data_IF_383806702005
#
_entry.id   IF_383806702005
#
_cell.length_a   1.000
_cell.length_b   1.000
_cell.length_c   1.000
_cell.angle_alpha   90.00
_cell.angle_beta   90.00
_cell.angle_gamma   90.00
#
_symmetry.space_group_name_H-M   'P 1'
#
loop_
_entity.id
_entity.type
_entity.pdbx_description
1 polymer ?
#
# COMPACT_ATOMS: atom_id res chain seq x y z
N UNK A 1 -1.24 -43.01 50.73
CA UNK A 1 -1.09 -41.62 50.94
C UNK A 1 -0.53 -41.36 49.19
N UNK A 2 -1.12 -40.86 48.06
CA UNK A 2 -0.15 -41.16 46.78
C UNK A 2 -0.19 -39.36 46.58
N UNK A 3 1.14 -39.14 45.95
CA UNK A 3 1.57 -37.94 45.82
C UNK A 3 1.00 -37.64 44.57
N UNK A 4 0.81 -36.05 44.59
CA UNK A 4 0.18 -35.39 43.31
C UNK A 4 1.21 -35.28 42.22
N UNK A 5 1.57 -35.94 40.90
CA UNK A 5 1.92 -35.60 39.99
C UNK A 5 2.01 -34.26 39.70
N UNK A 6 3.11 -33.27 39.66
CA UNK A 6 2.82 -32.19 38.96
C UNK A 6 3.18 -32.33 37.10
N UNK A 7 1.86 -31.91 36.71
CA UNK A 7 1.89 -31.60 35.44
C UNK A 7 2.60 -30.98 35.09
N UNK A 8 3.91 -30.96 34.42
CA UNK A 8 5.10 -30.00 33.84
C UNK A 8 4.46 -29.48 32.64
N UNK A 9 3.71 -28.24 32.96
CA UNK A 9 3.90 -27.21 31.78
C UNK A 9 4.46 -27.24 30.77
N UNK A 10 4.86 -27.48 29.35
CA UNK A 10 5.49 -28.00 28.37
C UNK A 10 5.23 -26.58 27.83
N UNK A 11 6.13 -25.38 27.98
CA UNK A 11 5.78 -24.02 27.38
C UNK A 11 5.19 -24.54 25.94
N UNK A 12 4.87 -23.53 25.53
CA UNK A 12 4.39 -23.87 23.74
C UNK A 12 5.56 -23.33 23.00
N UNK A 13 5.67 -24.07 21.81
CA UNK A 13 7.39 -23.88 21.29
C UNK A 13 6.90 -22.44 20.68
N UNK A 14 8.04 -21.58 20.88
CA UNK A 14 8.15 -20.04 20.26
C UNK A 14 8.17 -20.04 19.32
N UNK A 15 7.04 -19.06 18.95
CA UNK A 15 6.46 -19.03 17.11
C UNK A 15 7.66 -18.73 16.63
N UNK A 16 7.92 -19.33 15.24
CA UNK A 16 9.25 -19.15 14.09
C UNK A 16 9.19 -17.99 13.88
N UNK A 17 10.26 -16.95 13.44
CA UNK A 17 10.31 -16.04 12.85
C UNK A 17 10.35 -16.37 11.24
N UNK A 18 9.49 -15.84 10.57
CA UNK A 18 9.08 -15.52 9.43
C UNK A 18 9.73 -14.37 8.46
N UNK A 19 11.08 -15.00 7.92
CA UNK A 19 12.25 -14.31 7.56
C UNK A 19 11.81 -13.50 6.06
N UNK A 20 10.42 -13.86 5.55
CA UNK A 20 10.59 -13.15 4.20
C UNK A 20 10.17 -11.69 4.58
N UNK A 21 10.03 -11.10 5.63
CA UNK A 21 9.65 -9.90 5.70
C UNK A 21 11.18 -8.90 6.24
N UNK A 22 12.27 -9.98 6.68
CA UNK A 22 13.16 -9.39 7.06
C UNK A 22 14.32 -8.62 5.55
N UNK A 23 14.67 -7.20 6.28
CA UNK A 23 15.64 -6.37 5.47
C UNK A 23 16.57 -6.97 5.42
N UNK A 24 18.15 -7.28 4.71
CA UNK A 24 19.13 -7.44 5.18
C UNK A 24 20.26 -7.38 6.30
N UNK A 25 19.67 -6.18 6.72
CA UNK A 25 20.50 -5.89 8.08
C UNK A 25 19.88 -6.63 9.26
N UNK A 26 18.23 -7.09 9.22
CA UNK A 26 17.98 -8.03 9.91
C UNK A 26 18.48 -9.18 10.24
N UNK A 27 18.65 -9.64 8.68
CA UNK A 27 18.76 -10.88 8.55
C UNK A 27 19.96 -10.87 9.35
N UNK A 28 20.99 -9.84 9.09
CA UNK A 28 22.61 -9.86 9.28
C UNK A 28 22.31 -10.49 10.42
N UNK A 29 21.20 -9.50 11.31
CA UNK A 29 21.71 -9.84 13.13
C UNK A 29 20.73 -11.18 13.33
N UNK A 30 19.61 -11.61 12.85
CA UNK A 30 19.19 -12.70 13.07
C UNK A 30 20.51 -13.92 12.67
N UNK A 31 20.93 -14.11 11.65
CA UNK A 31 21.97 -15.13 11.65
C UNK A 31 23.10 -14.89 12.66
N UNK A 32 23.42 -13.58 12.81
CA UNK A 32 24.67 -14.01 13.62
C UNK A 32 24.50 -14.04 14.94
N UNK A 33 23.06 -13.78 15.64
CA UNK A 33 22.28 -14.18 16.92
C UNK A 33 22.36 -15.87 17.25
N UNK A 34 22.26 -16.76 15.59
CA UNK A 34 22.36 -17.85 15.77
C UNK A 34 23.51 -18.37 15.82
N UNK A 35 24.74 -17.68 15.82
CA UNK A 35 25.89 -17.76 15.34
C UNK A 35 26.77 -17.80 14.09
N UNK A 36 25.76 -17.85 13.31
CA UNK A 36 26.14 -17.78 11.49
C UNK A 36 26.76 -16.39 11.26
N UNK A 37 27.56 -16.67 9.85
CA UNK A 37 28.06 -15.33 9.18
C UNK A 37 27.30 -14.31 8.63
N UNK A 38 27.96 -13.20 8.45
CA UNK A 38 26.57 -12.01 8.11
C UNK A 38 26.30 -12.63 6.59
N UNK A 39 27.16 -13.10 5.95
CA UNK A 39 26.55 -13.25 4.53
C UNK A 39 26.02 -14.41 4.12
N UNK A 40 25.44 -15.55 5.19
CA UNK A 40 24.40 -15.86 5.27
C UNK A 40 23.13 -15.34 4.22
N UNK A 41 22.93 -14.01 5.05
CA UNK A 41 21.35 -13.65 4.66
C UNK A 41 21.70 -13.55 3.56
N UNK A 42 22.40 -12.27 2.80
CA UNK A 42 22.75 -12.90 1.15
C UNK A 42 22.21 -13.93 0.00
N UNK A 43 22.96 -15.78 0.76
CA UNK A 43 22.64 -16.43 0.48
C UNK A 43 21.02 -16.53 0.73
N UNK A 44 20.35 -16.44 1.67
CA UNK A 44 18.84 -16.53 1.97
C UNK A 44 17.99 -15.76 0.99
N UNK A 45 18.32 -14.46 1.26
CA UNK A 45 17.81 -13.70 -0.23
C UNK A 45 17.61 -13.66 -1.54
N UNK A 46 18.21 -14.22 -1.77
CA UNK A 46 18.41 -14.83 -3.26
C UNK A 46 17.57 -15.72 -3.29
N UNK A 47 17.49 -16.97 -2.17
CA UNK A 47 16.57 -17.96 -2.48
C UNK A 47 15.64 -17.90 -2.47
N UNK A 48 14.92 -16.88 -1.61
CA UNK A 48 13.51 -16.52 -1.43
C UNK A 48 12.79 -15.50 -2.43
N UNK A 49 13.98 -14.49 -2.65
CA UNK A 49 13.02 -13.15 -3.21
C UNK A 49 13.73 -13.29 -4.93
N UNK A 50 14.66 -14.01 -5.56
CA UNK A 50 14.98 -14.01 -7.08
C UNK A 50 14.23 -15.65 -7.65
N UNK A 51 14.36 -16.48 -6.36
CA UNK A 51 13.96 -17.77 -6.46
C UNK A 51 12.76 -18.22 -6.08
N UNK A 52 11.89 -17.49 -5.67
CA UNK A 52 10.55 -17.87 -5.00
C UNK A 52 10.97 -19.14 -4.01
N UNK A 53 11.53 -19.66 -3.67
CA UNK A 53 12.01 -20.91 -2.69
C UNK A 53 11.83 -20.73 -1.33
N UNK A 54 10.50 -21.46 -0.68
CA UNK A 54 10.42 -21.54 0.53
C UNK A 54 10.82 -22.07 1.64
N UNK A 55 11.19 -23.97 1.25
CA UNK A 55 12.00 -24.37 1.59
C UNK A 55 13.16 -24.59 2.06
N UNK A 56 13.50 -24.37 3.40
CA UNK A 56 15.03 -24.31 3.80
C UNK A 56 16.09 -25.89 3.04
N UNK A 57 15.54 -26.75 2.95
CA UNK A 57 15.94 -28.12 2.12
C UNK A 57 16.41 -27.87 0.91
N UNK A 58 15.75 -26.98 0.17
CA UNK A 58 16.03 -26.87 -1.36
C UNK A 58 17.54 -25.51 -1.18
N UNK A 59 17.67 -25.47 -0.32
CA UNK A 59 18.71 -24.00 -0.15
C UNK A 59 19.85 -24.55 -0.16
N UNK A 60 20.59 -24.91 -1.44
CA UNK A 60 21.70 -26.11 -1.24
C UNK A 60 22.98 -25.75 -0.94
N UNK A 61 23.41 -24.25 -0.87
CA UNK A 61 24.43 -23.52 -0.86
C UNK A 61 24.68 -23.34 0.70
N UNK A 62 23.38 -23.54 1.48
CA UNK A 62 23.29 -23.55 3.13
C UNK A 62 23.97 -24.80 3.74
N UNK A 63 24.20 -25.13 4.45
CA UNK A 63 24.87 -26.83 5.22
C UNK A 63 23.82 -26.99 5.81
N UNK A 64 23.67 -28.49 5.75
CA UNK A 64 22.70 -29.17 5.68
C UNK A 64 22.61 -28.91 7.61
N UNK A 65 22.97 -28.55 8.19
CA UNK A 65 23.22 -28.28 9.75
C UNK A 65 22.33 -26.91 9.73
N UNK A 66 22.99 -26.06 9.18
CA UNK A 66 22.09 -24.39 9.55
C UNK A 66 20.48 -24.73 8.75
N UNK A 67 20.48 -25.72 7.85
CA UNK A 67 18.74 -25.71 7.41
C UNK A 67 18.15 -26.47 8.24
N UNK A 68 18.50 -27.49 9.03
CA UNK A 68 17.93 -28.10 10.02
C UNK A 68 17.63 -27.00 10.95
N UNK A 69 18.58 -26.05 11.34
CA UNK A 69 18.41 -24.88 12.74
C UNK A 69 17.29 -24.09 12.13
N UNK A 70 17.62 -23.96 10.76
CA UNK A 70 16.44 -23.02 10.73
C UNK A 70 14.60 -23.13 10.68
N UNK A 71 14.79 -24.41 10.21
CA UNK A 71 13.20 -24.79 10.47
C UNK A 71 13.17 -25.10 11.46
N UNK A 72 13.83 -24.78 12.58
CA UNK A 72 13.32 -25.18 13.76
C UNK A 72 12.81 -23.69 14.66
N UNK A 73 13.93 -22.71 13.91
CA UNK A 73 13.06 -21.27 14.82
C UNK A 73 12.76 -20.36 14.06
N UNK A 74 12.41 -21.01 12.23
CA UNK A 74 12.44 -19.63 11.86
C UNK A 74 10.92 -20.52 10.48
N UNK A 75 10.67 -19.36 9.48
CA UNK A 75 9.75 -20.24 8.20
C UNK A 75 10.17 -19.20 7.61
N UNK A 76 9.28 -19.23 6.30
CA UNK A 76 9.02 -18.69 4.84
C UNK A 76 8.13 -18.31 4.54
N UNK A 77 7.03 -18.06 5.09
CA UNK A 77 5.56 -18.12 4.80
C UNK A 77 5.04 -16.83 4.13
N UNK A 78 4.53 -16.61 2.82
CA UNK A 78 3.82 -16.05 2.03
C UNK A 78 2.57 -15.74 2.41
N UNK A 79 1.51 -14.57 2.66
CA UNK A 79 -0.08 -14.83 2.60
C UNK A 79 -0.47 -15.63 1.33
N UNK A 80 -1.43 -16.27 1.31
CA UNK A 80 -2.10 -16.66 0.99
C UNK A 80 -2.84 -16.44 -0.17
N UNK A 81 -3.00 -16.66 -1.85
CA UNK A 81 -4.35 -16.26 -2.45
C UNK A 81 -5.68 -17.05 -2.10
N UNK A 82 -6.78 -16.44 -1.37
CA UNK A 82 -8.14 -16.96 -1.47
C UNK A 82 -8.71 -16.34 -2.83
N UNK A 83 -8.76 -15.65 -3.23
CA UNK A 83 -9.53 -15.53 -4.88
C UNK A 83 -9.03 -14.38 -5.75
N UNK A 84 -8.78 -14.61 -6.89
CA UNK A 84 -8.25 -14.19 -8.20
C UNK A 84 -9.72 -13.73 -8.86
N UNK A 85 -9.54 -12.67 -9.26
CA UNK A 85 -10.20 -12.02 -10.73
C UNK A 85 -9.44 -11.88 -11.62
N UNK A 86 -9.38 -12.09 -12.71
CA UNK A 86 -8.98 -11.49 -14.13
C UNK A 86 -9.84 -10.49 -14.93
N UNK A 87 -9.43 -9.25 -15.20
CA UNK A 87 -10.13 -8.84 -16.10
C UNK A 87 -10.14 -8.52 -17.49
N UNK A 88 -11.25 -8.60 -18.27
CA UNK A 88 -10.65 -8.38 -20.14
C UNK A 88 -9.27 -7.34 -20.02
N UNK A 89 -9.44 -6.22 -19.08
CA UNK A 89 -8.23 -5.30 -20.19
C UNK A 89 -6.54 -6.07 -19.35
N UNK A 90 -6.72 -7.41 -19.07
CA UNK A 90 -5.30 -7.93 -18.39
C UNK A 90 -5.23 -7.27 -16.77
N UNK A 91 -5.99 -6.53 -16.22
CA UNK A 91 -5.41 -5.82 -15.01
C UNK A 91 -6.43 -7.58 -13.78
N UNK A 92 -5.25 -7.92 -13.10
CA UNK A 92 -5.62 -8.85 -11.73
C UNK A 92 -5.50 -9.01 -10.99
N UNK A 93 -6.91 -9.12 -9.91
CA UNK A 93 -7.00 -8.35 -8.38
C UNK A 93 -7.27 -9.66 -7.92
N UNK A 94 -6.39 -10.09 -6.33
CA UNK A 94 -6.27 -10.91 -5.84
C UNK A 94 -6.92 -10.84 -4.29
N UNK A 95 -7.82 -11.22 -3.21
CA UNK A 95 -8.23 -11.33 -2.36
C UNK A 95 -6.84 -12.40 -1.38
N UNK A 96 -5.99 -11.86 -0.86
CA UNK A 96 -5.11 -12.53 0.16
C UNK A 96 -5.49 -12.62 1.42
N UNK A 97 -5.12 -13.97 2.04
CA UNK A 97 -5.76 -13.96 3.26
C UNK A 97 -4.45 -13.72 4.05
N UNK A 98 -4.67 -13.51 5.27
CA UNK A 98 -3.62 -12.67 5.77
C UNK A 98 -3.36 -13.14 7.10
N UNK A 99 -2.99 -13.06 8.16
CA UNK A 99 -2.88 -13.92 9.75
C UNK A 99 -4.02 -13.12 10.81
N UNK A 100 -4.84 -13.85 11.04
CA UNK A 100 -5.90 -13.86 11.52
C UNK A 100 -7.39 -13.92 11.04
N UNK A 101 -7.02 -14.79 9.61
CA UNK A 101 -7.97 -15.09 8.64
C UNK A 101 -8.85 -13.39 8.09
N UNK A 102 -8.33 -12.40 7.95
CA UNK A 102 -8.69 -11.63 7.28
C UNK A 102 -8.16 -11.63 5.51
N UNK A 103 -8.91 -11.03 4.83
CA UNK A 103 -8.71 -10.40 3.34
C UNK A 103 -8.41 -9.19 3.29
N UNK A 104 -6.96 -9.09 2.92
CA UNK A 104 -6.49 -7.79 2.24
C UNK A 104 -6.79 -7.75 0.32
N UNK A 105 -6.36 -6.74 -0.67
CA UNK A 105 -6.65 -7.11 -1.65
C UNK A 105 -5.20 -6.33 -2.25
N UNK A 106 -5.06 -6.83 -3.67
CA UNK A 106 -3.81 -6.42 -4.23
C UNK A 106 -4.20 -6.56 -5.80
N UNK A 107 -3.43 -5.58 -6.67
CA UNK A 107 -3.91 -5.66 -7.64
C UNK A 107 -2.64 -5.43 -8.82
N UNK A 108 -2.46 -6.32 -9.56
CA UNK A 108 -1.54 -5.90 -10.99
C UNK A 108 -2.10 -5.21 -12.05
N UNK A 109 -1.89 -4.24 -12.74
CA UNK A 109 -2.19 -3.34 -13.66
C UNK A 109 -1.07 -3.17 -14.94
N UNK A 110 -1.65 -3.85 -16.21
CA UNK A 110 -0.38 -4.22 -17.27
C UNK A 110 -0.91 -3.02 -18.00
N UNK A 111 0.30 -2.32 -18.40
CA UNK A 111 0.38 -0.78 -19.40
C UNK A 111 1.53 -0.91 -20.02
N UNK A 112 1.45 -1.47 -21.09
CA UNK A 112 2.60 -2.00 -22.26
C UNK A 112 3.28 -2.62 -21.63
N UNK A 113 4.63 -2.24 -21.53
CA UNK A 113 6.06 -3.16 -20.74
C UNK A 113 5.92 -2.95 -19.33
N UNK A 114 5.21 -1.80 -18.65
CA UNK A 114 5.13 -2.27 -17.77
C UNK A 114 3.76 -2.79 -17.09
N UNK A 115 4.26 -3.13 -15.69
CA UNK A 115 3.22 -3.93 -14.85
C UNK A 115 3.26 -3.01 -13.31
N UNK A 116 2.37 -2.85 -13.08
CA UNK A 116 2.48 -1.81 -11.75
C UNK A 116 1.11 -2.72 -10.65
N UNK A 117 2.06 -2.87 -9.12
CA UNK A 117 1.42 -3.54 -8.62
C UNK A 117 1.13 -2.73 -7.33
N UNK A 118 -0.04 -2.52 -6.93
CA UNK A 118 -0.86 -1.90 -5.54
C UNK A 118 -0.80 -3.06 -4.64
N UNK A 119 -0.74 -1.97 -3.79
CA UNK A 119 -0.09 -3.23 -2.54
C UNK A 119 -0.70 -2.55 -1.01
N UNK A 120 -1.14 -3.39 -0.05
CA UNK A 120 -2.20 -3.05 0.85
C UNK A 120 -1.53 -2.74 1.98
N UNK A 121 -1.73 -2.02 3.12
CA UNK A 121 -0.96 -1.89 4.02
C UNK A 121 -1.03 -2.16 5.56
N UNK A 122 -2.60 -2.23 5.44
CA UNK A 122 -3.50 -2.45 6.73
C UNK A 122 -4.85 -3.32 6.23
N UNK A 123 -4.99 -4.14 7.37
CA UNK A 123 -6.37 -4.08 7.32
C UNK A 123 -7.61 -3.44 7.50
N UNK A 124 -7.93 -3.47 6.19
CA UNK A 124 -8.91 -1.97 6.17
C UNK A 124 -8.12 -0.37 6.40
N UNK A 125 -8.58 0.53 6.98
CA UNK A 125 -7.75 1.97 7.03
C UNK A 125 -8.10 2.53 8.17
N UNK A 126 -7.13 3.05 8.65
CA UNK A 126 -7.61 3.58 10.49
C UNK A 126 -7.78 5.24 9.98
N UNK A 127 -7.77 5.99 8.95
CA UNK A 127 -8.51 7.03 8.39
C UNK A 127 -9.48 6.70 7.92
N UNK A 128 -10.61 7.82 7.68
CA UNK A 128 -11.75 7.63 7.69
C UNK A 128 -12.18 9.05 6.28
N UNK A 129 -11.32 8.72 5.21
CA UNK A 129 -11.80 9.43 3.59
C UNK A 129 -13.05 8.90 3.12
N UNK A 130 -14.01 9.92 3.06
CA UNK A 130 -15.55 9.85 2.68
C UNK A 130 -16.03 9.04 1.68
N UNK A 131 -14.74 9.13 0.73
CA UNK A 131 -15.18 8.90 -0.86
C UNK A 131 -14.65 7.28 -0.96
N UNK A 132 -13.85 6.83 0.61
CA UNK A 132 -12.91 5.36 -0.08
C UNK A 132 -13.58 4.20 0.69
N UNK A 133 -13.78 2.91 -0.14
CA UNK A 133 -14.46 2.19 -0.11
C UNK A 133 -13.89 1.50 1.28
N UNK A 134 -12.30 1.35 1.43
CA UNK A 134 -11.61 0.87 2.49
C UNK A 134 -11.77 1.86 3.79
N UNK A 135 -11.75 2.79 3.77
CA UNK A 135 -12.21 3.66 4.85
C UNK A 135 -13.16 3.39 5.75
N UNK A 136 -14.21 3.42 4.66
CA UNK A 136 -15.82 2.25 4.88
C UNK A 136 -15.58 1.38 5.89
N UNK A 137 -14.91 0.82 5.73
CA UNK A 137 -14.55 -0.58 6.33
C UNK A 137 -14.41 -0.64 7.77
N UNK A 138 -14.19 0.95 8.22
CA UNK A 138 -12.90 0.64 9.55
C UNK A 138 -11.52 0.22 9.41
N UNK A 139 -10.60 -0.26 10.73
CA UNK A 139 -9.47 -0.51 11.13
C UNK A 139 -9.54 -2.11 11.80
N UNK A 140 -8.90 -3.13 11.36
CA UNK A 140 -8.36 -4.08 12.53
C UNK A 140 -7.17 -4.08 12.70
N UNK A 141 -5.79 -3.86 11.97
CA UNK A 141 -4.67 -4.06 12.47
C UNK A 141 -3.81 -3.59 11.13
N UNK A 142 -2.60 -3.28 11.19
CA UNK A 142 -1.38 -3.01 10.69
C UNK A 142 -1.04 -4.77 10.01
N UNK A 143 -0.32 -4.81 8.57
CA UNK A 143 -0.04 -5.77 7.91
C UNK A 143 1.41 -5.68 8.34
N UNK A 144 2.39 -6.81 8.66
CA UNK A 144 3.49 -7.16 8.94
C UNK A 144 3.68 -7.02 7.42
N UNK A 145 5.92 -6.63 7.57
CA UNK A 145 6.56 -6.41 6.43
C UNK A 145 6.50 -7.63 5.56
N UNK A 146 5.89 -9.24 6.12
CA UNK A 146 6.71 -10.13 5.76
C UNK A 146 4.81 -10.41 4.82
N UNK A 147 3.73 -9.92 5.17
CA UNK A 147 2.51 -9.35 4.41
C UNK A 147 2.39 -8.65 3.51
N UNK A 148 3.00 -7.52 3.60
CA UNK A 148 3.19 -6.22 2.85
C UNK A 148 3.87 -6.53 1.09
N UNK A 149 5.31 -7.25 1.55
CA UNK A 149 6.15 -8.00 0.87
C UNK A 149 5.80 -9.35 0.24
N UNK A 150 5.07 -10.22 0.89
CA UNK A 150 4.53 -11.18 0.81
C UNK A 150 3.26 -10.92 -0.57
N UNK A 151 2.72 -9.76 -1.19
CA UNK A 151 2.16 -9.29 -1.93
C UNK A 151 2.58 -9.72 -3.27
N UNK A 152 4.09 -9.12 -2.67
CA UNK A 152 4.78 -8.80 -4.52
C UNK A 152 5.20 -10.34 -4.71
N UNK A 153 5.72 -10.80 -3.82
CA UNK A 153 5.90 -12.42 -3.79
C UNK A 153 5.03 -13.12 -4.68
N UNK A 154 4.22 -13.12 -4.30
CA UNK A 154 2.87 -13.68 -4.43
C UNK A 154 2.19 -13.15 -6.15
N UNK A 155 2.13 -12.15 -6.37
CA UNK A 155 1.93 -11.55 -7.99
C UNK A 155 2.65 -12.11 -8.63
N UNK A 156 4.45 -12.24 -8.50
CA UNK A 156 5.57 -12.94 -9.03
C UNK A 156 5.31 -14.37 -9.29
N UNK A 157 5.03 -15.19 -8.34
CA UNK A 157 4.43 -16.54 -8.22
C UNK A 157 3.10 -16.83 -8.82
N UNK A 158 2.14 -16.17 -8.77
CA UNK A 158 0.70 -16.11 -9.90
C UNK A 158 1.36 -16.18 -11.69
N UNK A 159 2.26 -15.93 -11.74
CA UNK A 159 2.35 -15.68 -12.97
C UNK A 159 3.95 -16.77 -13.75
N UNK A 160 4.43 -17.24 -12.26
CA UNK A 160 5.76 -18.21 -12.54
C UNK A 160 6.94 -17.25 -12.97
N UNK A 161 7.10 -16.12 -12.38
CA UNK A 161 8.22 -15.17 -12.84
C UNK A 161 9.33 -15.56 -11.93
N UNK A 162 9.82 -16.88 -11.38
CA UNK A 162 10.82 -16.81 -10.59
C UNK A 162 12.18 -17.39 -12.53
N UNK A 163 11.49 -17.95 -13.48
CA UNK A 163 11.94 -18.44 -14.06
C UNK A 163 12.92 -17.49 -14.83
N UNK A 164 14.20 -17.63 -14.81
CA UNK A 164 15.33 -16.99 -15.78
C UNK A 164 14.53 -17.10 -16.96
N UNK A 165 15.27 -15.77 -17.50
CA UNK A 165 14.71 -15.28 -19.35
C UNK A 165 13.62 -14.69 -19.69
N UNK A 166 12.87 -15.13 -18.45
CA UNK A 166 11.18 -14.22 -18.28
C UNK A 166 11.07 -12.88 -17.73
N UNK A 167 10.91 -12.11 -18.56
CA UNK A 167 10.59 -10.10 -18.29
C UNK A 167 10.18 -10.64 -16.54
N UNK A 168 10.49 -9.06 -16.27
CA UNK A 168 9.54 -8.89 -14.96
C UNK A 168 8.32 -9.02 -14.95
N UNK A 169 7.35 -9.64 -13.99
CA UNK A 169 6.29 -9.66 -13.90
C UNK A 169 5.81 -8.07 -13.05
N UNK A 170 6.47 -7.62 -11.97
CA UNK A 170 6.32 -6.58 -11.67
C UNK A 170 7.48 -5.66 -11.56
N UNK A 171 6.91 -4.55 -12.38
CA UNK A 171 7.54 -3.73 -13.04
C UNK A 171 7.95 -1.97 -12.00
N UNK A 172 6.77 -2.14 -11.00
CA UNK A 172 6.52 -0.61 -10.46
C UNK A 172 5.14 -1.43 -8.84
N UNK A 173 5.85 -0.62 -7.89
CA UNK A 173 4.80 -1.42 -6.89
C UNK A 173 4.81 0.39 -5.87
N UNK A 174 3.18 0.22 -6.32
CA UNK A 174 2.27 1.58 -5.38
C UNK A 174 1.67 1.10 -3.90
N UNK A 175 1.83 1.92 -2.83
CA UNK A 175 1.82 1.91 -1.58
C UNK A 175 0.14 2.49 -1.60
N UNK A 176 -0.86 2.12 -2.34
CA UNK A 176 -2.15 2.53 -2.74
C UNK A 176 -3.00 1.65 -2.63
N UNK A 177 -3.09 0.72 -1.80
CA UNK A 177 -4.47 -0.56 -1.80
C UNK A 177 -5.07 -0.18 -0.24
N UNK A 178 -5.28 -1.34 0.61
CA UNK A 178 -6.65 -1.11 1.58
C UNK A 178 -4.81 -0.32 2.76
N UNK A 179 -5.17 0.54 3.73
CA UNK A 179 -4.44 1.29 4.31
C UNK A 179 -3.59 2.78 4.32
N UNK A 180 -3.51 3.33 5.35
CA UNK A 180 -2.56 4.14 5.18
C UNK A 180 -1.19 3.98 5.65
N UNK A 181 -0.58 4.19 4.58
CA UNK A 181 1.21 3.33 5.16
C UNK A 181 2.11 4.18 6.28
N UNK A 182 1.65 5.29 6.13
CA UNK A 182 2.30 6.18 6.94
C UNK A 182 2.19 5.58 8.95
N UNK A 183 1.32 5.37 8.81
CA UNK A 183 0.39 4.71 10.10
C UNK A 183 1.01 3.29 10.37
N UNK A 184 1.53 2.43 9.31
CA UNK A 184 2.19 1.48 9.72
C UNK A 184 3.66 1.43 9.07
N UNK A 185 4.28 2.52 9.57
CA UNK A 185 5.27 3.14 9.11
C UNK A 185 6.60 2.04 9.15
N UNK A 186 7.07 1.51 10.51
CA UNK A 186 7.98 0.41 9.86
C UNK A 186 8.03 -0.59 8.90
N UNK A 187 7.21 -1.44 9.01
CA UNK A 187 6.39 -2.67 8.66
C UNK A 187 6.94 -1.96 6.70
N UNK A 188 6.06 -0.77 6.75
CA UNK A 188 6.33 -0.36 4.88
C UNK A 188 7.64 0.36 4.18
N UNK A 189 8.06 0.78 5.55
CA UNK A 189 9.83 1.38 5.04
C UNK A 189 10.43 -0.26 4.99
N UNK A 190 9.97 -1.31 5.96
CA UNK A 190 11.44 -2.02 5.64
C UNK A 190 10.86 -2.87 4.62
N UNK A 191 9.34 -3.33 3.70
CA UNK A 191 8.86 -3.98 2.44
C UNK A 191 9.34 -3.41 1.85
N UNK A 192 9.58 -1.63 1.88
CA UNK A 192 10.01 -0.81 0.43
C UNK A 192 11.29 -0.61 0.31
N UNK A 193 12.03 -0.91 1.48
CA UNK A 193 13.46 -1.61 1.10
C UNK A 193 14.46 -2.99 0.75
N UNK A 194 13.02 -4.17 0.71
CA UNK A 194 13.29 -5.11 0.52
C UNK A 194 12.57 -5.07 -1.41
N UNK A 195 12.16 -4.09 -1.67
CA UNK A 195 11.55 -3.72 -3.09
C UNK A 195 12.43 -3.15 -3.80
N UNK A 196 14.01 -2.33 -3.05
CA UNK A 196 14.59 -1.19 -3.97
C UNK A 196 15.78 -2.58 -3.72
N UNK A 197 15.98 -3.28 -2.65
CA UNK A 197 17.17 -4.38 -2.07
C UNK A 197 17.75 -5.12 -3.36
N UNK A 198 18.91 -5.18 -4.12
CA UNK A 198 19.07 -5.58 -5.62
C UNK A 198 19.40 -7.41 -4.87
N UNK A 199 19.21 -7.71 -3.99
CA UNK A 199 19.69 -9.01 -3.63
C UNK A 199 18.07 -9.37 -3.15
N UNK A 200 16.82 -8.85 -3.58
CA UNK A 200 15.43 -8.95 -3.31
C UNK A 200 14.98 -8.55 -4.84
N UNK A 201 14.32 -7.44 -4.86
CA UNK A 201 12.91 -7.43 -6.34
C UNK A 201 13.90 -6.22 -7.03
N UNK A 202 15.33 -5.61 -6.85
CA UNK A 202 16.14 -4.59 -7.47
C UNK A 202 15.25 -3.49 -8.01
N UNK A 203 13.99 -3.19 -7.68
CA UNK A 203 13.07 -2.02 -8.26
C UNK A 203 14.01 -0.89 -8.10
N UNK A 204 13.70 -0.14 -8.77
CA UNK A 204 14.28 1.59 -8.51
C UNK A 204 14.07 2.24 -8.28
N UNK A 205 14.26 2.94 -7.49
CA UNK A 205 13.59 4.02 -6.09
C UNK A 205 11.97 5.08 -6.65
N UNK A 206 12.65 4.96 -8.22
CA UNK A 206 11.39 5.93 -8.28
C UNK A 206 10.46 5.47 -8.97
N UNK A 207 10.35 3.89 -9.14
CA UNK A 207 9.39 2.64 -9.46
C UNK A 207 8.85 2.06 -8.36
N UNK A 208 9.47 2.79 -6.96
CA UNK A 208 8.24 2.50 -5.49
C UNK A 208 7.90 3.72 -5.32
N UNK A 209 6.14 4.07 -4.88
CA UNK A 209 5.92 5.05 -4.84
C UNK A 209 4.97 4.45 -3.48
N UNK A 210 5.39 5.86 -1.96
CA UNK A 210 4.60 5.33 -1.29
C UNK A 210 3.33 6.58 -1.26
N UNK A 211 2.04 6.58 -0.73
CA UNK A 211 1.10 7.20 -1.21
C UNK A 211 0.89 7.49 0.49
N UNK A 212 0.37 8.68 0.74
CA UNK A 212 -0.31 9.11 1.83
C UNK A 212 -1.18 10.20 1.75
N UNK A 213 -2.05 9.88 2.93
CA UNK A 213 -3.00 11.05 3.17
C UNK A 213 -2.81 12.39 3.96
N UNK A 214 -1.25 12.40 4.72
CA UNK A 214 -0.22 13.13 5.26
C UNK A 214 -0.40 13.08 6.92
N UNK A 215 -0.22 11.48 7.01
CA UNK A 215 0.97 11.50 8.60
C UNK A 215 1.91 12.46 8.75
N UNK A 216 1.91 13.24 8.82
CA UNK A 216 3.00 14.37 8.84
C UNK A 216 3.99 13.81 9.61
N UNK A 217 3.81 13.48 11.16
CA UNK A 217 4.89 13.31 11.86
C UNK A 217 6.10 12.11 11.15
N UNK A 218 5.26 11.19 10.58
CA UNK A 218 5.63 10.06 10.14
C UNK A 218 6.34 10.30 8.59
N UNK A 219 5.70 11.49 7.89
CA UNK A 219 6.46 12.06 6.55
C UNK A 219 7.80 12.79 6.58
N UNK A 220 7.90 13.82 7.86
CA UNK A 220 9.20 13.97 8.46
C UNK A 220 10.18 13.39 8.54
N UNK A 221 9.86 12.19 9.11
CA UNK A 221 11.05 10.94 9.13
C UNK A 221 11.15 10.00 7.97
N UNK A 222 10.35 10.01 7.13
CA UNK A 222 10.31 9.36 5.90
C UNK A 222 11.54 9.40 5.50
N UNK A 223 12.70 10.69 5.31
CA UNK A 223 13.61 10.82 4.14
C UNK A 223 14.54 10.03 4.70
N UNK A 224 15.20 9.42 6.30
CA UNK A 224 16.12 9.04 7.19
C UNK A 224 15.65 7.55 6.63
N UNK A 225 14.40 6.58 6.50
CA UNK A 225 14.53 5.60 6.05
C UNK A 225 13.91 5.23 4.72
N UNK A 226 14.04 5.75 4.18
CA UNK A 226 13.49 5.59 2.49
C UNK A 226 13.54 6.34 1.64
N UNK A 227 14.55 6.06 0.07
CA UNK A 227 14.32 7.09 -0.49
C UNK A 227 14.05 5.95 -2.01
N UNK A 228 12.27 6.41 -2.13
CA UNK A 228 11.48 6.36 -2.87
C UNK A 228 10.08 7.11 -3.37
N UNK A 229 9.57 7.54 -4.06
CA UNK A 229 9.17 8.28 -5.16
C UNK A 229 7.74 8.39 -3.91
N UNK A 230 7.33 9.70 -3.76
CA UNK A 230 5.88 10.47 -3.00
C UNK A 230 4.69 10.67 -3.74
N UNK A 231 3.38 10.20 -3.25
CA UNK A 231 2.14 10.66 -3.78
C UNK A 231 1.81 11.53 -2.34
N UNK A 232 1.27 12.10 -2.56
CA UNK A 232 0.08 12.80 -1.88
C UNK A 232 -1.26 12.72 -2.26
N UNK A 233 -2.05 12.39 -1.30
CA UNK A 233 -3.96 12.06 -1.44
C UNK A 233 -4.12 13.64 -1.36
N UNK A 234 -4.10 14.55 -1.88
CA UNK A 234 -4.81 15.44 -1.31
C UNK A 234 -6.34 15.93 -1.94
N UNK A 235 -6.55 15.41 -3.13
CA UNK A 235 -8.23 15.71 -3.09
C UNK A 235 -9.43 16.90 -2.63
N UNK A 236 -8.45 17.94 -2.52
CA UNK A 236 -9.40 19.23 -2.16
C UNK A 236 -7.95 20.38 -2.46
N UNK A 237 -8.82 21.65 -3.12
CA UNK A 237 -8.07 22.78 -3.16
C UNK A 237 -7.78 24.01 -1.75
N UNK A 238 -8.30 23.48 -0.85
CA UNK A 238 -8.66 24.07 0.63
C UNK A 238 -8.51 23.28 1.84
N UNK A 239 -8.50 23.60 2.65
CA UNK A 239 -9.03 23.07 4.13
C UNK A 239 -10.18 22.90 4.52
N UNK A 240 -11.05 23.94 3.90
CA UNK A 240 -12.43 23.56 4.48
C UNK A 240 -13.07 22.53 3.59
N UNK A 241 -12.68 22.26 2.67
CA UNK A 241 -13.20 21.28 1.69
C UNK A 241 -12.50 19.51 2.23
N UNK A 242 -11.35 19.96 2.48
CA UNK A 242 -10.27 19.13 2.71
C UNK A 242 -11.08 18.42 4.05
N UNK A 243 -11.19 18.82 4.78
CA UNK A 243 -11.47 18.42 6.50
C UNK A 243 -13.04 18.04 6.33
N UNK A 244 -13.96 17.44 4.83
CA UNK A 244 -14.75 17.12 5.29
C UNK A 244 -14.62 15.85 4.15
N UNK A 245 -13.83 15.72 3.47
CA UNK A 245 -13.68 14.56 2.31
C UNK A 245 -12.13 13.64 2.80
N UNK A 246 -11.30 14.48 3.39
CA UNK A 246 -10.04 13.67 4.11
C UNK A 246 -9.59 14.11 5.50
N UNK A 247 -10.53 13.47 6.49
CA UNK A 247 -10.36 13.87 8.08
C UNK A 247 -9.32 14.10 8.73
N UNK A 248 -7.99 13.47 8.41
CA UNK A 248 -6.87 14.27 9.10
C UNK A 248 -6.34 15.59 8.68
N UNK A 249 -6.93 15.87 7.70
CA UNK A 249 -6.59 17.67 7.78
C UNK A 249 -6.82 18.41 8.87
N UNK A 250 -7.69 17.78 9.56
CA UNK A 250 -8.28 18.98 10.92
C UNK A 250 -6.77 18.89 11.72
N UNK A 251 -6.10 17.66 11.77
CA UNK A 251 -4.96 17.53 12.22
C UNK A 251 -3.72 17.92 11.84
N UNK A 252 -3.62 17.97 10.60
CA UNK A 252 -2.29 18.30 9.71
C UNK A 252 -2.69 18.63 8.09
N UNK A 253 -3.20 20.33 8.30
CA UNK A 253 -4.13 21.02 7.16
C UNK A 253 -2.91 21.06 6.57
N UNK A 254 -3.15 21.64 5.00
CA UNK A 254 -2.58 21.41 3.59
C UNK A 254 -1.41 21.88 3.80
N UNK A 255 -1.32 23.51 3.63
CA UNK A 255 0.29 23.61 4.43
C UNK A 255 0.87 23.23 4.96
N UNK A 256 1.24 22.12 5.90
CA UNK A 256 1.83 21.64 6.64
C UNK A 256 2.45 20.34 6.04
N UNK A 257 1.25 19.75 5.06
CA UNK A 257 1.08 18.57 4.75
C UNK A 257 2.15 18.86 3.43
N UNK A 258 2.14 20.02 2.33
CA UNK A 258 2.95 20.42 1.71
C UNK A 258 4.63 20.46 2.03
N UNK A 259 4.42 21.80 3.42
CA UNK A 259 5.86 21.42 3.70
C UNK A 259 6.32 20.16 4.01
N UNK A 260 5.57 19.06 4.37
CA UNK A 260 6.50 18.13 4.62
C UNK A 260 7.38 16.96 3.43
N UNK A 261 6.36 17.39 2.67
CA UNK A 261 6.27 16.09 1.32
C UNK A 261 7.51 17.58 0.64
N UNK A 262 7.42 18.24 0.41
CA UNK A 262 8.82 19.19 0.27
C UNK A 262 10.09 19.36 0.99
N UNK A 263 10.12 18.98 2.07
CA UNK A 263 11.31 18.65 2.94
C UNK A 263 12.12 16.87 2.79
N UNK A 264 10.92 16.14 2.29
CA UNK A 264 10.81 15.00 1.74
C UNK A 264 11.94 15.20 0.57
N UNK A 265 11.37 15.79 -0.20
CA UNK A 265 12.03 15.67 -1.82
C UNK A 265 13.40 16.64 -1.86
N UNK A 266 13.33 17.69 -0.58
CA UNK A 266 14.39 18.64 -1.10
C UNK A 266 15.90 17.80 0.18
N UNK A 267 15.68 16.66 0.94
CA UNK A 267 16.34 15.86 1.35
C UNK A 267 16.89 14.83 0.53
N UNK A 268 16.26 14.14 -0.62
CA UNK A 268 16.44 13.14 -1.87
C UNK A 268 17.57 13.65 -2.25
N UNK A 269 18.63 12.62 -2.82
CA UNK A 269 19.84 12.79 -3.55
C UNK A 269 19.08 13.42 -4.92
N UNK A 270 18.74 12.82 -5.20
CA UNK A 270 17.39 13.23 -6.79
C UNK A 270 16.89 14.57 -6.89
N UNK A 271 18.03 15.46 -6.98
CA UNK A 271 16.85 17.02 -6.87
C UNK A 271 15.67 17.16 -7.96
N UNK A 272 15.53 16.62 -9.19
CA UNK A 272 14.75 16.20 -10.47
C UNK A 272 13.82 15.72 -9.63
N UNK A 273 13.52 14.80 -8.81
CA UNK A 273 12.31 14.46 -8.19
C UNK A 273 10.90 15.21 -7.71
N UNK A 274 9.99 14.78 -8.13
CA UNK A 274 8.47 15.63 -8.04
C UNK A 274 7.39 14.98 -7.68
N UNK A 275 6.69 15.48 -6.26
CA UNK A 275 5.60 14.86 -5.72
C UNK A 275 4.18 14.48 -6.72
N UNK A 276 3.72 13.66 -6.90
CA UNK A 276 2.80 13.27 -7.55
C UNK A 276 1.49 13.74 -6.55
N UNK A 277 0.93 14.40 -6.99
CA UNK A 277 -0.33 14.97 -6.13
C UNK A 277 -1.64 14.19 -6.55
N UNK A 278 -2.27 13.50 -5.83
CA UNK A 278 -3.48 12.80 -5.85
C UNK A 278 -4.42 13.41 -5.77
N UNK A 279 -5.64 13.36 -6.96
CA UNK A 279 -6.56 14.19 -6.86
C UNK A 279 -7.91 13.64 -7.18
N UNK A 280 -8.49 12.93 -6.63
CA UNK A 280 -9.58 12.09 -6.63
C UNK A 280 -11.11 13.00 -7.42
N UNK A 281 -11.71 13.34 -8.43
CA UNK A 281 -12.85 14.21 -8.56
C UNK A 281 -13.89 13.25 -8.19
N UNK A 282 -15.28 14.54 -7.81
CA UNK A 282 -16.26 14.25 -7.13
C UNK A 282 -17.29 15.19 -8.10
N UNK A 283 -18.41 14.27 -8.46
CA UNK A 283 -19.06 15.09 -9.25
C UNK A 283 -20.07 15.96 -8.50
N UNK A 284 -19.81 17.42 -8.75
CA UNK A 284 -20.15 18.27 -7.81
C UNK A 284 -19.99 18.69 -6.45
N UNK A 285 -18.66 18.20 -5.91
CA UNK A 285 -18.17 18.26 -4.81
C UNK A 285 -16.62 19.18 -4.88
N UNK A 286 -15.78 18.96 -6.07
CA UNK A 286 -14.28 19.39 -5.60
C UNK A 286 -13.92 19.13 -7.57
N UNK A 287 -14.87 19.33 -8.54
CA UNK A 287 -14.86 19.18 -9.68
C UNK A 287 -15.36 20.52 -10.50
N UNK A 288 -15.36 21.65 -9.86
CA UNK A 288 -15.69 22.84 -10.27
C UNK A 288 -14.25 23.46 -10.98
N UNK A 289 -14.44 24.16 -12.26
CA UNK A 289 -13.58 25.52 -12.65
C UNK A 289 -12.81 25.96 -11.86
N UNK A 290 -13.68 26.52 -10.96
CA UNK A 290 -12.97 27.47 -9.71
C UNK A 290 -12.39 26.94 -8.48
N UNK A 291 -12.35 25.68 -8.28
CA UNK A 291 -11.60 24.56 -7.21
C UNK A 291 -10.19 24.10 -8.26
N UNK A 292 -10.20 24.20 -9.51
CA UNK A 292 -9.22 23.73 -10.85
C UNK A 292 -8.48 24.70 -10.07
N UNK A 293 -9.27 26.30 -10.48
CA UNK A 293 -8.20 27.33 -10.67
C UNK A 293 -7.91 27.67 -9.09
N UNK A 294 -7.98 27.20 -8.09
CA UNK A 294 -7.51 27.23 -6.23
C UNK A 294 -6.71 26.62 -6.32
N UNK A 295 -6.72 24.87 -7.13
CA UNK A 295 -5.33 24.28 -7.37
C UNK A 295 -4.14 24.91 -7.65
N UNK A 296 -4.74 25.40 -8.70
CA UNK A 296 -3.53 25.75 -9.37
C UNK A 296 -2.87 26.86 -8.75
N UNK A 297 -3.30 27.29 -7.94
CA UNK A 297 -2.94 28.73 -7.33
C UNK A 297 -2.39 28.37 -6.27
N UNK A 298 -2.47 26.79 -5.35
CA UNK A 298 -2.17 26.38 -3.97
C UNK A 298 -1.19 25.70 -4.22
N UNK A 299 -0.85 25.32 -5.87
CA UNK A 299 0.59 24.68 -6.30
C UNK A 299 1.68 25.71 -7.12
N UNK A 300 1.37 26.90 -7.16
CA UNK A 300 2.10 27.60 -7.79
C UNK A 300 3.20 27.55 -7.55
N UNK A 301 4.17 26.99 -8.42
CA UNK A 301 6.07 26.97 -8.02
C UNK A 301 6.27 25.76 -7.31
N UNK A 302 5.13 24.83 -6.99
CA UNK A 302 5.29 23.71 -6.34
C UNK A 302 5.89 22.48 -6.98
N UNK A 303 6.79 21.74 -6.86
CA UNK A 303 7.37 20.65 -7.70
C UNK A 303 6.45 19.51 -7.79
N UNK A 304 5.66 19.68 -8.39
CA UNK A 304 4.47 18.09 -8.49
C UNK A 304 4.56 18.04 -9.78
N UNK A 305 3.66 16.89 -10.18
CA UNK A 305 2.84 16.98 -11.31
C UNK A 305 1.25 16.08 -10.49
N UNK A 306 0.29 16.37 -11.24
CA UNK A 306 -1.05 16.01 -10.89
C UNK A 306 -1.73 14.76 -11.70
N UNK A 307 -2.32 13.98 -11.09
CA UNK A 307 -2.82 12.94 -11.03
C UNK A 307 -4.43 12.80 -11.03
N UNK A 308 -5.33 13.34 -11.57
CA UNK A 308 -6.72 13.34 -11.84
C UNK A 308 -6.57 12.15 -11.38
N UNK A 309 -8.08 11.54 -11.09
CA UNK A 309 -8.75 10.04 -10.70
C UNK A 309 -10.31 10.36 -9.99
N UNK A 310 -10.90 10.62 -12.09
CA UNK A 310 -11.98 10.24 -12.05
C UNK A 310 -12.82 9.29 -11.05
N UNK A 311 -13.69 9.65 -9.89
CA UNK A 311 -14.02 8.59 -9.12
C UNK A 311 -14.68 7.40 -9.68
N UNK A 312 -14.64 6.32 -8.97
CA UNK A 312 -14.73 5.30 -9.47
C UNK A 312 -15.66 4.73 -8.35
N UNK A 313 -16.97 4.49 -8.87
CA UNK A 313 -18.57 4.48 -7.66
C UNK A 313 -18.25 2.98 -7.53
N UNK A 314 -18.97 2.83 -6.39
CA UNK A 314 -19.16 1.74 -5.39
C UNK A 314 -20.57 1.96 -4.55
N UNK A 315 -21.30 0.77 -4.36
CA UNK A 315 -22.28 0.86 -3.35
C UNK A 315 -22.02 1.56 -2.20
N UNK A 316 -23.02 2.78 -1.89
CA UNK A 316 -23.39 3.18 -0.49
C UNK A 316 -22.44 3.88 -0.72
N UNK A 317 -21.15 4.55 -1.91
CA UNK A 317 -20.09 5.57 -1.68
C UNK A 317 -21.03 7.18 -1.19
N UNK A 318 -22.38 7.55 -1.90
CA UNK A 318 -23.02 8.86 -1.66
C UNK A 318 -22.04 9.75 -2.42
N UNK A 319 -21.44 9.25 -3.23
CA UNK A 319 -20.48 9.95 -4.29
C UNK A 319 -21.18 9.65 -6.35
N UNK A 320 -20.71 10.67 -6.45
CA UNK A 320 -20.75 10.13 -8.17
C UNK A 320 -19.44 10.56 -8.94
N UNK A 321 -19.54 9.79 -9.84
CA UNK A 321 -18.15 10.22 -10.80
C UNK A 321 -18.86 11.48 -12.02
N UNK A 322 -17.73 12.42 -12.28
CA UNK A 322 -17.98 13.71 -12.91
C UNK A 322 -17.75 13.21 -13.98
N UNK A 323 -18.43 13.63 -14.78
CA UNK A 323 -19.24 13.76 -16.31
C UNK A 323 -17.84 13.89 -17.14
N UNK A 324 -17.44 13.43 -18.11
CA UNK A 324 -16.07 13.69 -19.31
C UNK A 324 -16.05 15.24 -19.70
N UNK A 325 -16.71 16.12 -19.95
CA UNK A 325 -16.43 17.54 -19.66
C UNK A 325 -16.25 18.05 -18.81
N UNK A 326 -16.54 17.97 -17.67
CA UNK A 326 -16.25 18.54 -16.13
C UNK A 326 -14.46 17.94 -15.80
N UNK A 327 -14.17 16.82 -15.68
CA UNK A 327 -13.21 16.55 -15.97
C UNK A 327 -12.19 16.88 -17.02
N UNK A 328 -12.76 16.92 -18.46
CA UNK A 328 -11.56 17.78 -19.18
C UNK A 328 -10.98 18.98 -19.13
N UNK A 329 -12.86 20.15 -18.72
CA UNK A 329 -12.69 21.51 -18.10
C UNK A 329 -11.63 21.89 -16.88
N UNK A 330 -11.56 21.02 -16.01
CA UNK A 330 -11.11 20.93 -14.69
C UNK A 330 -9.33 20.54 -15.11
N UNK A 331 -9.18 19.76 -16.14
CA UNK A 331 -7.45 19.20 -16.53
C UNK A 331 -7.18 20.23 -17.42
N UNK A 332 -7.88 20.85 -18.38
CA UNK A 332 -7.63 22.11 -19.58
C UNK A 332 -7.13 23.30 -18.13
N UNK A 333 -7.56 23.75 -16.97
CA UNK A 333 -6.97 24.75 -16.12
C UNK A 333 -5.83 24.49 -15.81
N UNK A 334 -5.42 23.50 -15.78
CA UNK A 334 -4.08 22.96 -14.84
C UNK A 334 -3.19 22.91 -15.76
N UNK A 335 -3.56 22.43 -17.31
CA UNK A 335 -2.70 22.45 -18.28
C UNK A 335 -2.67 23.91 -18.91
N UNK A 336 -2.99 24.98 -18.56
CA UNK A 336 -2.81 26.15 -18.77
C UNK A 336 -2.33 27.09 -17.84
N UNK A 337 -2.54 26.47 -16.85
CA UNK A 337 -1.38 26.85 -15.50
C UNK A 337 -0.23 26.49 -15.53
N UNK A 338 0.26 25.44 -16.68
CA UNK A 338 1.62 25.15 -16.60
C UNK A 338 2.39 23.99 -15.99
N UNK A 339 0.95 22.80 -15.44
CA UNK A 339 1.27 21.92 -14.74
C UNK A 339 1.26 20.76 -15.84
N UNK A 340 2.03 19.68 -15.20
CA UNK A 340 2.19 18.13 -15.99
C UNK A 340 1.04 17.25 -15.40
N UNK A 341 -0.21 17.10 -16.51
CA UNK A 341 -1.33 16.52 -15.76
C UNK A 341 -1.77 15.33 -16.11
N UNK A 342 -1.85 14.18 -15.83
CA UNK A 342 -2.40 13.35 -15.99
C UNK A 342 -4.01 12.45 -15.61
N UNK A 343 -4.60 12.15 -16.37
CA UNK A 343 -6.40 11.47 -16.19
C UNK A 343 -6.06 10.24 -16.36
N UNK A 344 -6.33 9.91 -14.74
CA UNK A 344 -6.09 8.31 -14.61
C UNK A 344 -7.66 7.19 -15.64
N UNK A 345 -7.21 6.84 -16.63
CA UNK A 345 -8.22 5.52 -17.03
C UNK A 345 -8.53 4.96 -15.89
N UNK A 346 -9.77 4.27 -15.79
CA UNK A 346 -10.12 3.58 -14.50
C UNK A 346 -9.78 2.05 -15.74
N UNK A 347 -9.05 1.14 -14.68
CA UNK A 347 -8.93 -0.51 -15.27
C UNK A 347 -9.18 -1.51 -14.25
N UNK A 348 -9.75 -2.81 -14.31
CA UNK A 348 -10.31 -3.85 -13.88
C UNK A 348 -11.85 -2.96 -13.27
N UNK A 349 -12.58 -2.21 -13.68
CA UNK A 349 -13.91 -1.75 -13.90
C UNK A 349 -14.54 -3.03 -13.72
N UNK A 350 -14.71 -4.35 -14.50
CA UNK A 350 -15.55 -5.15 -14.20
C UNK A 350 -14.90 -5.91 -13.44
N UNK A 351 -14.22 -6.25 -12.10
CA UNK A 351 -13.87 -6.78 -10.89
C UNK A 351 -13.42 -5.83 -9.87
N UNK A 352 -14.15 -4.64 -9.78
CA UNK A 352 -13.94 -3.69 -8.89
C UNK A 352 -12.67 -3.93 -7.95
N UNK A 353 -11.67 -3.21 -9.00
CA UNK A 353 -10.28 -3.28 -9.07
C UNK A 353 -9.70 -1.75 -8.84
N UNK A 354 -10.39 -0.61 -9.09
CA UNK A 354 -10.36 0.68 -9.26
C UNK A 354 -9.86 1.33 -7.76
N UNK A 355 -9.08 2.71 -8.03
CA UNK A 355 -8.63 3.31 -6.66
C UNK A 355 -9.75 3.43 -6.00
N UNK A 356 -9.70 3.05 -4.40
CA UNK A 356 -11.06 3.63 -3.91
C UNK A 356 -11.93 2.63 -3.67
N UNK A 357 -11.89 1.39 -4.68
CA UNK A 357 -12.66 0.44 -4.61
C UNK A 357 -12.52 -0.75 -3.76
N UNK A 358 -11.19 -1.26 -3.18
CA UNK A 358 -10.37 -2.46 -2.53
C UNK A 358 -11.38 -2.37 -1.42
N UNK A 359 -12.08 -3.66 -1.33
CA UNK A 359 -13.06 -4.09 0.16
C UNK A 359 -12.43 -5.53 0.59
N UNK A 360 -11.44 -5.75 1.56
CA UNK A 360 -11.17 -6.68 2.28
C UNK A 360 -12.63 -7.30 2.96
N UNK A 361 -12.17 -8.41 3.57
CA UNK A 361 -12.57 -9.05 4.96
C UNK A 361 -12.23 -8.41 6.00
N UNK A 362 -12.49 -7.69 6.85
CA UNK A 362 -11.93 -6.91 8.19
C UNK A 362 -13.00 -7.50 9.06
N UNK A 363 -12.38 -7.21 10.28
CA UNK A 363 -13.08 -7.13 11.66
C UNK A 363 -12.90 -5.49 12.23
N UNK A 364 -13.98 -4.70 11.66
CA UNK A 364 -13.78 -3.32 12.08
C UNK A 364 -13.56 -3.20 13.83
N UNK A 365 -12.69 -2.87 14.25
CA UNK A 365 -12.63 -3.17 15.78
C UNK A 365 -12.96 -1.36 16.13
N UNK A 366 -12.93 -0.05 15.08
CA UNK A 366 -12.96 1.55 15.29
C UNK A 366 -15.17 1.25 15.06
N UNK A 367 -15.78 0.26 14.97
CA UNK A 367 -16.99 0.56 14.86
C UNK A 367 -18.02 1.50 13.85
N UNK A 368 -16.66 1.90 12.86
CA UNK A 368 -17.33 2.68 11.89
C UNK A 368 -17.84 2.14 10.70
N UNK A 369 -17.87 1.04 10.68
CA UNK A 369 -18.39 0.48 9.67
C UNK A 369 -20.16 0.46 10.06
N UNK A 370 -20.25 0.03 11.83
CA UNK A 370 -21.64 0.32 12.25
C UNK A 370 -22.18 1.60 12.07
N UNK A 371 -21.21 2.82 12.37
CA UNK A 371 -21.73 4.21 12.44
C UNK A 371 -22.10 4.80 10.95
N UNK A 372 -21.35 4.43 10.07
CA UNK A 372 -22.32 4.51 8.74
C UNK A 372 -23.12 3.67 8.28
N UNK A 373 -23.67 2.40 8.74
CA UNK A 373 -25.03 2.13 8.55
C UNK A 373 -25.77 2.89 9.49
N UNK A 374 -25.97 2.92 10.46
CA UNK A 374 -26.55 3.80 12.02
C UNK A 374 -27.12 5.46 10.62
N UNK A 375 -26.20 5.70 10.48
CA UNK A 375 -26.19 7.09 9.78
C UNK A 375 -27.37 7.28 8.28
N UNK A 376 -27.47 5.58 7.70
CA UNK A 376 -27.98 5.94 6.60
C UNK A 376 -29.51 5.55 6.73
N UNK A 377 -29.20 4.63 7.60
CA UNK A 377 -30.78 4.42 8.38
C UNK A 377 -31.85 5.66 8.70
N UNK A 378 -30.97 6.75 9.32
CA UNK A 378 -31.42 8.14 9.67
C UNK A 378 -31.95 8.68 8.47
N UNK A 379 -30.93 8.75 7.77
CA UNK A 379 -31.21 9.52 6.36
C UNK A 379 -32.07 9.12 5.68
N UNK A 380 -32.32 8.15 4.94
CA UNK A 380 -33.73 7.02 4.75
C UNK A 380 -34.89 6.85 5.30
N UNK A 381 -34.54 7.56 6.56
CA UNK A 381 -35.86 8.09 7.55
C UNK A 381 -36.25 9.48 6.95
N UNK A 382 -35.93 10.16 7.08
CA UNK A 382 -35.59 11.92 6.96
C UNK A 382 -36.56 11.71 5.12
N UNK A 383 -36.00 11.06 4.14
CA UNK A 383 -36.57 11.35 2.84
C UNK A 383 -37.70 10.09 2.75
N UNK A 384 -38.09 9.72 3.81
CA UNK A 384 -39.86 9.34 3.31
C UNK A 384 -40.85 9.98 4.03
N UNK A 385 -40.62 11.06 4.57
CA UNK A 385 -41.37 12.15 5.30
C UNK A 385 -41.43 13.20 4.00
#
# INVERSE_FOLDING_TARGET
>A
MTAPQQLIATAAPAAKVNLLGLTRGQLEAFFTDLGEKRFRAQQLMKWVHHRGVREFAEMTDLSQALRDSLQQVAEITPPTIAEQKDSADGTRKWAIAVEGGSLVEAVLIPEGDRATLCVSSQVGCSLDCTFCSTGKQGFQRDLTAAEIIGQVWLAIDSYNGWQSGKGRVVTNVVMMGMGEPLLNFDNVVSAMNLMCDDLAYGLSKRKVTLSTSGVVPNLDRLAEWADVSLAVSLHAPNDALRDQIVPINRKYPIARLLQSARAYLDAQPDKKRVVTIEYTLLAGVNDSVEQARELALLLKGYPCKINLIPFNDFPDSGYQRPSGNAVSRFWQVLIDAGFVVTVRTTRGDDIDAACGQLVGEVVDRTRRAARHRAGRDTQSLMQSE
#
